data_IF_894290023407
#
_entry.id   IF_894290023407
#
_cell.length_a   1.000
_cell.length_b   1.000
_cell.length_c   1.000
_cell.angle_alpha   90.00
_cell.angle_beta   90.00
_cell.angle_gamma   90.00
#
_symmetry.space_group_name_H-M   'P 1'
#
loop_
_entity.id
_entity.type
_entity.pdbx_description
1 polymer ?
#
# COMPACT_ATOMS: atom_id res chain seq x y z
N UNK A 1 -20.56 70.02 10.20
CA UNK A 1 -20.48 68.34 9.92
C UNK A 1 -19.97 68.00 11.38
N UNK A 2 -20.55 67.37 12.20
CA UNK A 2 -20.84 67.64 13.53
C UNK A 2 -20.55 66.07 13.63
N UNK A 3 -19.28 65.84 14.50
CA UNK A 3 -18.49 65.06 14.83
C UNK A 3 -19.35 64.39 16.32
N UNK A 4 -19.95 64.66 16.77
CA UNK A 4 -21.39 64.18 17.93
C UNK A 4 -21.32 63.08 17.83
N UNK A 5 -21.69 62.26 16.67
CA UNK A 5 -22.16 60.62 16.23
C UNK A 5 -20.76 59.55 17.20
N UNK A 6 -19.79 60.14 17.28
CA UNK A 6 -18.65 59.42 18.27
C UNK A 6 -18.75 59.58 19.39
N UNK A 7 -18.96 60.50 20.02
CA UNK A 7 -19.81 60.25 21.55
C UNK A 7 -20.71 59.74 22.17
N UNK A 8 -21.23 59.03 21.50
CA UNK A 8 -22.69 58.23 22.27
C UNK A 8 -22.05 56.69 22.62
N UNK A 9 -22.30 56.67 23.90
CA UNK A 9 -21.92 55.01 25.00
C UNK A 9 -22.73 54.44 23.83
N UNK A 10 -23.28 54.22 22.69
CA UNK A 10 -24.21 53.18 22.36
C UNK A 10 -23.39 52.57 20.63
N UNK A 11 -22.54 54.03 20.59
CA UNK A 11 -21.79 53.17 19.53
C UNK A 11 -20.65 51.74 19.64
N UNK A 12 -19.74 52.52 20.64
CA UNK A 12 -18.88 51.91 21.52
C UNK A 12 -19.22 50.55 22.23
N UNK A 13 -20.81 49.70 22.64
CA UNK A 13 -20.99 48.81 22.86
C UNK A 13 -21.39 47.73 21.53
N UNK A 14 -22.55 48.52 20.69
CA UNK A 14 -22.02 47.50 19.34
C UNK A 14 -21.07 47.39 18.76
N UNK A 15 -20.04 48.40 18.65
CA UNK A 15 -19.04 47.76 18.27
C UNK A 15 -17.54 46.83 19.04
N UNK A 16 -18.24 46.42 20.13
CA UNK A 16 -18.06 45.19 21.50
C UNK A 16 -18.71 44.22 20.59
N UNK A 17 -19.95 44.26 20.50
CA UNK A 17 -20.36 43.01 20.07
C UNK A 17 -20.11 42.29 18.91
N UNK A 18 -19.83 43.67 17.60
CA UNK A 18 -19.14 43.48 16.53
C UNK A 18 -18.12 42.29 16.24
N UNK A 19 -17.07 43.02 17.24
CA UNK A 19 -15.97 42.04 17.37
C UNK A 19 -15.91 41.45 18.41
N UNK A 20 -16.81 40.76 19.48
CA UNK A 20 -16.86 39.81 20.23
C UNK A 20 -17.36 38.97 19.00
N UNK A 21 -18.14 39.43 18.09
CA UNK A 21 -19.02 37.76 17.21
C UNK A 21 -17.86 37.53 16.31
N UNK A 22 -16.47 38.26 16.08
CA UNK A 22 -15.72 38.41 15.03
C UNK A 22 -14.64 37.47 15.44
N UNK A 23 -14.46 37.96 16.79
CA UNK A 23 -13.23 37.08 17.54
C UNK A 23 -13.79 35.68 17.80
N UNK A 24 -15.15 34.94 18.34
CA UNK A 24 -16.01 34.34 18.42
C UNK A 24 -15.69 33.35 17.10
N UNK A 25 -16.19 33.65 16.17
CA UNK A 25 -16.13 32.68 14.70
C UNK A 25 -14.74 32.69 14.44
N UNK A 26 -13.94 33.92 14.46
CA UNK A 26 -12.18 33.39 14.46
C UNK A 26 -11.51 32.73 14.90
N UNK A 27 -11.78 32.18 16.32
CA UNK A 27 -11.15 31.51 16.90
C UNK A 27 -12.02 30.26 16.73
N UNK A 28 -12.95 29.74 16.25
CA UNK A 28 -13.64 28.52 16.38
C UNK A 28 -12.77 27.86 14.78
N UNK A 29 -12.71 29.07 13.33
CA UNK A 29 -12.10 28.38 12.31
C UNK A 29 -10.74 28.12 12.76
N UNK A 30 -10.01 29.18 13.44
CA UNK A 30 -8.90 28.61 13.80
C UNK A 30 -8.69 27.13 14.72
N UNK A 31 -9.82 26.61 15.88
CA UNK A 31 -9.57 25.67 16.47
C UNK A 31 -10.17 24.67 15.71
N UNK A 32 -11.15 24.63 14.18
CA UNK A 32 -11.58 23.68 13.50
C UNK A 32 -10.59 23.32 12.06
N UNK A 33 -9.38 24.15 11.89
CA UNK A 33 -8.40 24.16 11.05
C UNK A 33 -7.55 23.15 11.51
N UNK A 34 -7.30 23.32 13.05
CA UNK A 34 -5.90 23.06 13.50
C UNK A 34 -6.59 20.94 14.29
N UNK A 35 -7.96 21.17 14.44
CA UNK A 35 -8.34 20.24 14.93
C UNK A 35 -8.32 18.91 13.59
N UNK A 36 -8.77 19.59 12.46
CA UNK A 36 -8.56 19.05 11.12
C UNK A 36 -7.72 18.59 10.65
N UNK A 37 -6.45 18.88 10.99
CA UNK A 37 -5.25 19.12 10.34
C UNK A 37 -4.40 18.08 11.34
N UNK A 38 -4.34 17.64 12.34
CA UNK A 38 -4.04 16.94 13.32
C UNK A 38 -4.78 15.44 13.06
N UNK A 39 -5.74 15.50 12.88
CA UNK A 39 -7.30 14.43 12.03
C UNK A 39 -6.28 13.62 11.42
N UNK A 40 -6.04 14.75 10.35
CA UNK A 40 -5.70 14.09 8.99
C UNK A 40 -4.25 13.57 9.23
N UNK A 41 -3.21 14.40 9.88
CA UNK A 41 -2.05 13.75 10.17
C UNK A 41 -1.79 12.01 10.94
N UNK A 42 -2.82 12.05 12.45
CA UNK A 42 -3.06 11.19 12.83
C UNK A 42 -3.86 9.58 11.82
N UNK A 43 -4.69 9.96 11.27
CA UNK A 43 -5.08 8.94 9.92
C UNK A 43 -4.00 8.87 9.25
N UNK A 44 -3.10 10.14 8.22
CA UNK A 44 -2.40 9.51 7.53
C UNK A 44 -1.13 8.37 8.32
N UNK A 45 -0.54 8.63 9.19
CA UNK A 45 0.41 7.86 10.18
C UNK A 45 -0.63 6.73 10.45
N UNK A 46 -1.17 6.22 10.87
CA UNK A 46 -1.87 4.97 11.18
C UNK A 46 -2.07 4.25 10.43
N UNK A 47 -2.36 4.67 8.72
CA UNK A 47 -2.58 4.10 7.29
C UNK A 47 -1.12 3.70 6.78
N UNK A 48 -0.09 4.96 7.12
CA UNK A 48 1.33 4.54 6.87
C UNK A 48 1.76 3.49 6.87
N UNK A 49 1.99 2.99 8.74
CA UNK A 49 2.05 1.89 8.93
C UNK A 49 1.82 0.56 9.23
N UNK A 50 -0.01 0.68 8.61
CA UNK A 50 -0.73 -0.54 8.33
C UNK A 50 -0.10 -1.08 6.63
N UNK A 51 0.52 0.02 5.58
CA UNK A 51 0.85 -0.79 4.55
C UNK A 51 2.83 -0.84 4.65
N UNK A 52 3.36 0.04 5.68
CA UNK A 52 4.65 -0.34 5.73
C UNK A 52 4.90 -1.57 6.29
N UNK A 53 4.26 -2.42 7.01
CA UNK A 53 4.38 -3.89 7.79
C UNK A 53 3.81 -4.73 6.97
N UNK A 54 2.65 -4.15 5.87
CA UNK A 54 2.13 -5.12 4.75
C UNK A 54 3.60 -5.25 4.00
N UNK A 55 4.10 -4.33 3.24
CA UNK A 55 5.20 -4.12 2.50
C UNK A 55 6.32 -5.15 3.00
N UNK A 56 6.74 -5.07 4.26
CA UNK A 56 7.77 -6.02 4.65
C UNK A 56 7.27 -7.69 4.77
N UNK A 57 6.01 -7.37 5.18
CA UNK A 57 5.83 -9.18 5.04
C UNK A 57 5.97 -9.34 3.78
N UNK A 58 5.43 -8.24 2.65
CA UNK A 58 4.86 -8.87 1.42
C UNK A 58 6.63 -9.26 1.11
N UNK A 59 7.25 -8.50 1.71
CA UNK A 59 9.32 -8.95 1.02
C UNK A 59 9.52 -10.11 1.42
N UNK A 60 9.29 -10.95 3.19
CA UNK A 60 9.59 -12.32 3.07
C UNK A 60 8.99 -13.15 2.34
N UNK A 61 7.87 -12.90 2.28
CA UNK A 61 7.08 -13.77 1.03
C UNK A 61 7.78 -14.29 -0.31
N UNK A 62 7.96 -12.50 -0.71
CA UNK A 62 9.00 -12.84 -2.22
C UNK A 62 9.87 -13.64 -1.68
N UNK A 63 10.61 -13.45 -0.72
CA UNK A 63 11.69 -14.32 -0.60
C UNK A 63 11.70 -15.46 -0.30
N UNK A 64 10.49 -15.91 -0.04
CA UNK A 64 10.05 -17.28 0.09
C UNK A 64 10.46 -18.37 -1.15
N UNK A 65 11.47 -19.07 -1.05
CA UNK A 65 11.44 -20.48 -2.03
C UNK A 65 11.10 -21.70 -1.82
N UNK A 66 10.28 -21.89 -0.19
CA UNK A 66 9.92 -22.99 0.70
C UNK A 66 10.96 -23.80 1.41
N UNK A 67 10.20 -25.00 2.05
CA UNK A 67 10.94 -26.08 2.52
C UNK A 67 10.77 -27.87 2.28
N UNK A 68 11.40 -28.45 1.88
CA UNK A 68 11.37 -29.46 1.81
C UNK A 68 10.89 -30.42 2.94
N UNK A 69 9.96 -30.90 3.13
CA UNK A 69 9.14 -31.55 4.17
C UNK A 69 8.90 -33.13 3.85
N UNK A 70 8.39 -34.27 4.17
CA UNK A 70 8.08 -35.47 3.75
C UNK A 70 6.42 -35.40 4.43
N UNK A 71 5.47 -35.85 3.15
CA UNK A 71 4.40 -36.21 3.28
C UNK A 71 3.95 -37.38 3.81
N UNK A 72 3.11 -37.74 3.93
CA UNK A 72 2.01 -38.84 4.92
C UNK A 72 2.74 -40.26 3.86
N UNK A 73 3.10 -39.94 2.79
CA UNK A 73 3.54 -41.64 2.11
C UNK A 73 4.98 -41.27 1.84
N UNK A 74 5.74 -40.48 2.80
CA UNK A 74 7.44 -40.12 2.97
C UNK A 74 7.93 -40.17 1.69
N UNK A 75 7.57 -39.11 0.94
CA UNK A 75 7.76 -38.49 -0.62
C UNK A 75 8.38 -37.23 0.11
N UNK A 76 9.37 -36.53 -0.30
CA UNK A 76 9.80 -35.16 -0.72
C UNK A 76 8.95 -34.40 -0.94
N UNK A 77 8.04 -32.87 -0.67
CA UNK A 77 7.48 -32.32 -1.42
C UNK A 77 8.12 -30.82 -0.58
N UNK A 78 8.42 -29.59 -1.66
CA UNK A 78 8.56 -28.38 -0.96
C UNK A 78 6.96 -27.81 -0.72
N UNK A 79 7.05 -27.28 0.76
CA UNK A 79 5.88 -26.92 1.60
C UNK A 79 6.13 -25.01 1.74
N UNK A 80 5.35 -24.30 2.01
CA UNK A 80 5.36 -23.04 1.79
C UNK A 80 5.96 -22.77 3.86
N UNK A 81 7.01 -22.35 3.73
CA UNK A 81 7.97 -21.31 4.88
C UNK A 81 7.00 -20.72 5.61
N UNK A 82 6.74 -19.27 4.47
CA UNK A 82 6.49 -18.59 5.16
C UNK A 82 4.89 -17.63 4.86
N UNK A 83 4.07 -17.57 5.94
CA UNK A 83 2.82 -17.15 5.81
C UNK A 83 2.23 -16.03 5.13
N UNK A 84 1.05 -15.94 4.36
CA UNK A 84 0.66 -14.91 3.41
C UNK A 84 0.43 -13.30 4.48
N UNK A 85 0.93 -12.36 4.02
CA UNK A 85 1.11 -11.24 4.62
C UNK A 85 -0.86 -10.69 4.80
N UNK A 86 -0.77 -10.42 5.79
CA UNK A 86 -2.10 -10.01 6.17
C UNK A 86 -2.30 -8.66 6.22
N UNK A 87 -3.26 -7.66 5.36
CA UNK A 87 -3.56 -6.70 5.56
C UNK A 87 -4.34 -6.36 6.70
N UNK A 88 -3.91 -5.86 8.03
CA UNK A 88 -4.47 -5.44 8.94
C UNK A 88 -5.97 -4.23 8.53
N UNK A 89 -6.91 -4.32 8.99
CA UNK A 89 -8.04 -3.79 9.44
C UNK A 89 -7.63 -2.59 9.65
N UNK A 90 -8.27 -1.05 8.66
CA UNK A 90 -8.23 -0.22 8.62
C UNK A 90 -8.86 0.72 10.52
N UNK A 91 -8.31 1.43 10.91
CA UNK A 91 -8.98 1.71 11.82
C UNK A 91 -10.25 2.15 12.18
N UNK A 92 -11.10 2.01 12.81
CA UNK A 92 -12.93 3.07 12.52
C UNK A 92 -12.54 4.21 13.09
N UNK A 93 -11.53 5.12 13.95
CA UNK A 93 -11.59 6.14 14.34
C UNK A 93 -10.65 6.81 12.96
N UNK A 94 -10.44 6.13 12.06
CA UNK A 94 -9.99 7.55 10.24
C UNK A 94 -11.28 8.11 10.07
N UNK A 95 -10.64 9.67 10.35
CA UNK A 95 -11.46 10.21 9.56
C UNK A 95 -11.24 10.58 7.94
N UNK A 96 -11.76 9.76 7.33
CA UNK A 96 -11.66 9.64 6.15
C UNK A 96 -12.22 10.84 4.92
N UNK A 97 -13.20 11.17 5.27
CA UNK A 97 -13.44 12.83 4.64
C UNK A 97 -12.58 13.83 4.98
N UNK A 98 -11.50 13.35 5.80
CA UNK A 98 -10.48 14.60 6.19
C UNK A 98 -9.32 14.10 5.29
N UNK A 99 -9.21 13.14 4.68
CA UNK A 99 -7.72 12.65 3.77
C UNK A 99 -7.87 13.15 2.37
N UNK A 100 -7.17 13.16 1.54
CA UNK A 100 -7.00 13.55 0.42
C UNK A 100 -7.83 12.30 -0.50
N UNK A 101 -8.99 12.63 -1.33
CA UNK A 101 -9.69 11.63 -2.34
C UNK A 101 -8.79 10.66 -2.94
N UNK A 102 -8.04 10.85 -3.46
CA UNK A 102 -7.13 10.24 -4.48
C UNK A 102 -6.61 9.16 -3.88
N UNK A 103 -5.42 9.79 -2.33
CA UNK A 103 -5.34 8.56 -1.55
C UNK A 103 -6.66 7.57 -1.10
N UNK A 104 -7.50 7.89 -0.64
CA UNK A 104 -8.27 7.03 0.04
C UNK A 104 -8.55 6.22 -0.83
N UNK A 105 -9.37 6.32 -2.53
CA UNK A 105 -9.66 5.56 -3.27
C UNK A 105 -8.45 4.58 -3.19
N UNK A 106 -7.19 4.94 -3.38
CA UNK A 106 -6.00 3.86 -3.71
C UNK A 106 -6.19 3.31 -2.64
N UNK A 107 -6.38 3.63 -1.21
CA UNK A 107 -6.02 2.72 0.04
C UNK A 107 -7.37 1.72 0.20
N UNK A 108 -8.72 2.16 0.06
CA UNK A 108 -9.63 1.72 -0.01
C UNK A 108 -9.99 0.43 -0.98
N UNK A 109 -9.28 0.70 -2.38
CA UNK A 109 -9.36 -0.40 -3.14
C UNK A 109 -8.07 -0.91 -3.31
N UNK A 110 -7.20 -0.98 -2.38
CA UNK A 110 -6.08 -2.16 -2.23
C UNK A 110 -6.41 -3.59 -2.03
N UNK A 111 -7.24 -3.10 -0.84
CA UNK A 111 -7.99 -4.73 -0.57
C UNK A 111 -8.38 -5.83 -1.56
N UNK A 112 -9.12 -4.63 -2.40
CA UNK A 112 -9.52 -5.76 -4.22
C UNK A 112 -8.16 -6.26 -4.61
N UNK A 113 -7.36 -5.46 -4.71
CA UNK A 113 -5.99 -5.61 -5.44
C UNK A 113 -5.04 -6.95 -5.06
N UNK A 114 -4.90 -7.12 -2.89
CA UNK A 114 -4.71 -8.24 -3.12
C UNK A 114 -5.36 -9.37 -3.08
N UNK A 115 -7.30 -9.37 -2.67
CA UNK A 115 -7.54 -10.06 -3.27
C UNK A 115 -7.64 -11.35 -4.57
N UNK A 116 -7.38 -10.19 -5.75
CA UNK A 116 -7.16 -10.52 -7.15
C UNK A 116 -5.96 -11.54 -7.10
N UNK A 117 -4.84 -10.68 -6.41
CA UNK A 117 -3.25 -11.74 -6.52
C UNK A 117 -3.63 -13.07 -6.00
N UNK A 118 -4.46 -13.04 -4.45
CA UNK A 118 -4.78 -14.03 -3.98
C UNK A 118 -5.12 -15.29 -4.74
N UNK A 119 -6.53 -14.97 -5.18
CA UNK A 119 -6.78 -15.72 -6.23
C UNK A 119 -6.05 -15.95 -7.50
N UNK A 120 -5.15 -15.55 -8.44
CA UNK A 120 -4.18 -15.72 -9.29
C UNK A 120 -3.16 -16.93 -8.68
N UNK A 121 -2.80 -16.66 -7.53
CA UNK A 121 -1.92 -17.44 -6.73
C UNK A 121 -2.59 -18.60 -6.80
N UNK A 122 -3.58 -18.72 -5.97
CA UNK A 122 -4.73 -20.17 -5.76
C UNK A 122 -4.52 -20.77 -6.60
N UNK A 123 -4.95 -20.35 -8.14
CA UNK A 123 -5.34 -21.15 -9.46
C UNK A 123 -4.01 -21.66 -9.92
N UNK A 124 -2.77 -20.56 -9.92
CA UNK A 124 -1.63 -21.37 -9.95
C UNK A 124 -1.27 -22.81 -9.20
N UNK A 125 -1.46 -22.45 -8.18
CA UNK A 125 -1.47 -23.98 -7.22
C UNK A 125 -1.95 -24.67 -7.22
N UNK A 126 -3.44 -24.92 -7.56
CA UNK A 126 -4.33 -25.79 -8.01
C UNK A 126 -4.43 -26.15 -8.95
N UNK A 127 -4.20 -25.77 -10.32
CA UNK A 127 -4.45 -25.77 -11.62
C UNK A 127 -3.38 -26.40 -12.72
N UNK A 128 -1.84 -25.23 -12.29
CA UNK A 128 -0.73 -25.25 -13.03
C UNK A 128 0.54 -26.02 -12.41
N UNK A 129 0.59 -25.43 -10.71
CA UNK A 129 2.17 -26.34 -10.24
C UNK A 129 1.90 -27.59 -9.92
N UNK A 130 2.79 -28.20 -10.06
CA UNK A 130 2.75 -29.86 -9.55
C UNK A 130 3.69 -30.02 -8.44
N UNK A 131 3.55 -31.54 -7.73
CA UNK A 131 4.89 -32.01 -6.74
C UNK A 131 5.89 -32.54 -7.67
N UNK A 132 7.10 -32.76 -6.92
CA UNK A 132 7.30 -32.29 -5.30
C UNK A 132 7.71 -31.29 -5.24
N UNK A 133 8.18 -30.12 -6.42
CA UNK A 133 8.72 -28.53 -5.93
C UNK A 133 7.55 -27.76 -6.41
N UNK A 134 6.32 -27.46 -7.04
CA UNK A 134 5.35 -26.93 -6.91
C UNK A 134 5.94 -24.79 -7.61
N UNK A 135 7.14 -25.29 -8.60
CA UNK A 135 7.67 -24.05 -8.86
C UNK A 135 7.13 -22.66 -9.59
N UNK A 136 6.04 -23.36 -10.66
CA UNK A 136 5.21 -22.34 -11.08
C UNK A 136 4.46 -21.59 -9.95
N UNK A 137 4.06 -22.29 -8.47
CA UNK A 137 3.00 -22.21 -7.77
C UNK A 137 4.11 -21.10 -6.83
N UNK A 138 5.76 -21.47 -6.63
CA UNK A 138 6.17 -20.28 -5.66
C UNK A 138 6.63 -18.63 -6.54
N UNK A 139 6.63 -19.71 -8.18
CA UNK A 139 7.12 -18.05 -8.46
C UNK A 139 6.20 -16.91 -8.55
N UNK A 140 4.97 -17.63 -9.00
CA UNK A 140 3.46 -16.54 -9.54
C UNK A 140 3.10 -16.08 -7.53
N UNK A 141 3.82 -16.74 -6.27
CA UNK A 141 3.18 -16.22 -5.34
C UNK A 141 4.59 -15.35 -4.82
N UNK A 142 5.99 -15.46 -5.27
CA UNK A 142 6.51 -14.77 -5.01
C UNK A 142 6.17 -13.34 -6.05
N UNK A 143 6.10 -13.37 -7.11
CA UNK A 143 5.94 -12.22 -7.69
C UNK A 143 4.80 -11.46 -7.73
N UNK A 144 3.33 -11.98 -7.61
CA UNK A 144 2.27 -11.25 -7.00
C UNK A 144 2.30 -10.63 -5.41
N UNK A 145 3.49 -11.22 -4.72
CA UNK A 145 3.47 -10.16 -3.46
C UNK A 145 4.48 -9.02 -3.28
N UNK A 146 5.21 -9.62 -4.89
CA UNK A 146 6.34 -8.56 -5.15
C UNK A 146 5.93 -7.48 -5.33
N UNK A 147 4.95 -7.54 -6.49
CA UNK A 147 4.12 -6.47 -6.85
C UNK A 147 3.13 -5.81 -5.64
N UNK A 148 2.52 -6.28 -4.60
CA UNK A 148 1.34 -5.83 -3.30
C UNK A 148 2.53 -5.62 -3.38
N UNK A 149 3.67 -5.51 -2.52
CA UNK A 149 4.47 -4.76 -1.54
C UNK A 149 5.29 -3.54 -1.86
N UNK A 150 5.34 -3.45 -3.21
CA UNK A 150 5.79 -2.06 -3.86
C UNK A 150 4.43 -1.15 -4.29
N UNK A 151 3.53 -1.94 -4.30
CA UNK A 151 1.61 -0.84 -3.98
C UNK A 151 1.42 -0.47 -2.79
N UNK A 152 1.84 -1.25 -2.02
CA UNK A 152 1.46 -0.65 -0.64
C UNK A 152 2.89 0.22 0.23
N UNK A 153 3.92 -0.64 -0.45
CA UNK A 153 4.92 1.21 -0.44
C UNK A 153 5.10 2.61 -1.09
N UNK A 154 4.42 2.44 -2.00
CA UNK A 154 4.11 3.36 -3.01
C UNK A 154 2.61 4.00 -2.32
N UNK A 155 1.79 3.26 -1.54
CA UNK A 155 0.42 4.18 -0.86
C UNK A 155 1.36 4.83 -0.12
N UNK A 156 2.02 4.32 0.84
CA UNK A 156 2.52 4.64 2.47
C UNK A 156 3.46 5.82 2.00
N UNK A 157 4.45 6.04 0.89
CA UNK A 157 4.98 7.08 0.07
C UNK A 157 4.23 8.30 -0.16
N UNK A 158 3.06 8.08 -0.84
CA UNK A 158 2.30 9.49 -1.34
C UNK A 158 1.63 9.70 0.01
N UNK A 159 1.27 9.11 0.76
CA UNK A 159 0.76 9.56 2.46
C UNK A 159 1.72 10.19 2.74
N UNK A 160 2.85 9.77 3.05
CA UNK A 160 4.10 10.41 3.78
C UNK A 160 4.26 11.65 2.98
N UNK A 161 4.29 12.04 1.47
CA UNK A 161 4.82 13.11 0.76
C UNK A 161 3.43 14.31 1.12
N UNK A 162 2.25 13.88 0.72
CA UNK A 162 1.17 14.57 1.55
C UNK A 162 0.74 15.24 2.40
N UNK A 163 1.49 14.42 3.61
CA UNK A 163 1.16 15.02 4.82
C UNK A 163 2.30 15.57 5.56
N UNK A 164 3.42 15.55 4.87
CA UNK A 164 4.87 15.50 5.42
C UNK A 164 5.20 14.96 6.40
N UNK A 165 4.85 13.74 6.33
CA UNK A 165 5.16 12.96 7.28
C UNK A 165 6.71 12.63 7.63
N UNK A 166 7.59 11.90 8.56
CA UNK A 166 8.97 11.64 8.33
C UNK A 166 8.99 10.42 7.46
N UNK A 167 10.10 9.96 6.56
CA UNK A 167 10.72 8.81 6.19
C UNK A 167 11.26 7.90 7.02
N UNK A 168 11.25 6.64 6.84
CA UNK A 168 11.73 5.69 7.74
C UNK A 168 13.17 6.01 7.25
N UNK A 169 14.13 6.15 7.81
CA UNK A 169 15.59 5.64 7.58
C UNK A 169 15.75 4.32 7.13
N UNK A 170 16.75 3.87 6.06
CA UNK A 170 17.11 2.56 5.52
C UNK A 170 17.77 1.93 6.99
N UNK A 171 17.07 0.56 7.25
CA UNK A 171 17.75 -0.15 8.00
C UNK A 171 18.66 -0.71 7.07
N UNK A 172 19.84 -1.86 7.92
CA UNK A 172 20.38 -3.15 7.06
C UNK A 172 19.31 -3.53 5.83
N UNK A 173 18.24 -3.98 6.30
CA UNK A 173 17.66 -4.77 5.98
C UNK A 173 16.21 -3.95 5.21
N UNK A 174 16.30 -3.59 3.51
CA UNK A 174 15.76 -3.32 2.58
C UNK A 174 14.61 -3.46 2.29
N UNK A 175 13.14 -3.44 2.35
CA UNK A 175 12.38 -4.79 1.86
C UNK A 175 11.69 -4.27 0.54
N UNK A 176 11.78 -3.11 0.41
CA UNK A 176 11.43 -2.65 -1.29
C UNK A 176 12.67 -2.93 -2.01
N UNK A 177 13.97 -2.50 -1.91
CA UNK A 177 14.97 -3.16 -2.70
C UNK A 177 14.94 -5.17 -2.81
N UNK A 178 14.30 -5.50 -1.90
CA UNK A 178 14.04 -6.81 -2.40
C UNK A 178 13.29 -7.49 -2.89
N UNK A 179 11.59 -6.31 -2.71
CA UNK A 179 10.64 -6.43 -3.56
C UNK A 179 11.52 -6.13 -5.23
N UNK A 180 11.89 -5.44 -5.67
CA UNK A 180 12.41 -5.30 -6.65
C UNK A 180 13.10 -6.16 -7.25
N UNK A 181 14.23 -6.79 -6.65
CA UNK A 181 15.23 -7.78 -6.90
C UNK A 181 14.04 -8.98 -7.23
N UNK A 182 13.18 -9.55 -6.53
CA UNK A 182 12.84 -10.70 -6.73
C UNK A 182 12.02 -10.33 -8.14
N UNK A 183 10.79 -9.63 -8.08
CA UNK A 183 10.12 -8.89 -9.27
C UNK A 183 11.23 -9.22 -10.59
N UNK A 184 12.28 -8.30 -10.58
CA UNK A 184 13.43 -8.15 -11.82
C UNK A 184 13.77 -9.57 -12.34
N UNK A 185 13.76 -10.62 -11.40
CA UNK A 185 14.33 -12.08 -11.73
C UNK A 185 13.61 -12.56 -12.38
N UNK A 186 12.56 -12.70 -11.48
CA UNK A 186 10.99 -13.33 -12.46
C UNK A 186 10.72 -13.23 -13.80
N UNK A 187 10.24 -11.83 -14.16
CA UNK A 187 10.17 -11.25 -14.80
C UNK A 187 11.58 -11.71 -16.40
N UNK A 188 12.31 -11.39 -15.38
CA UNK A 188 13.72 -11.77 -16.52
C UNK A 188 13.76 -12.68 -17.17
N UNK A 189 13.31 -14.07 -15.99
CA UNK A 189 13.63 -15.49 -16.70
C UNK A 189 11.85 -15.70 -17.46
N UNK A 190 10.93 -15.38 -17.13
CA UNK A 190 9.94 -15.54 -17.72
C UNK A 190 9.65 -14.86 -19.23
N UNK A 191 11.01 -13.61 -19.61
CA UNK A 191 10.82 -13.12 -20.89
C UNK A 191 11.78 -14.02 -21.58
N UNK A 192 12.77 -14.79 -20.48
CA UNK A 192 13.73 -15.44 -21.47
C UNK A 192 13.04 -16.50 -21.82
N UNK A 193 12.42 -17.27 -20.57
CA UNK A 193 11.38 -18.66 -21.36
C UNK A 193 10.28 -18.51 -22.64
N UNK A 194 9.67 -17.34 -22.79
CA UNK A 194 8.83 -16.69 -23.87
C UNK A 194 9.62 -16.95 -25.42
N UNK A 195 11.12 -16.31 -25.12
CA UNK A 195 11.72 -16.23 -25.91
C UNK A 195 12.88 -17.04 -26.70
N UNK A 196 13.01 -18.43 -25.97
CA UNK A 196 12.89 -19.83 -26.20
C UNK A 196 11.93 -20.36 -26.83
N UNK A 197 10.74 -20.35 -26.27
CA UNK A 197 9.32 -21.04 -26.92
C UNK A 197 9.43 -20.46 -28.30
N UNK A 198 9.41 -19.01 -28.50
CA UNK A 198 9.16 -18.27 -29.96
C UNK A 198 10.53 -18.69 -30.93
N UNK A 199 11.78 -19.11 -30.43
CA UNK A 199 12.55 -19.17 -31.26
C UNK A 199 12.47 -20.79 -31.73
N UNK A 200 12.26 -21.43 -30.81
CA UNK A 200 11.95 -23.31 -31.00
C UNK A 200 10.48 -23.30 -32.01
N UNK A 201 9.83 -22.58 -32.25
CA UNK A 201 8.11 -22.32 -32.93
C UNK A 201 8.98 -21.85 -34.38
N UNK A 202 9.46 -21.00 -34.33
CA UNK A 202 9.82 -20.87 -35.60
C UNK A 202 10.84 -21.29 -36.39
N UNK A 203 11.72 -22.37 -35.71
CA UNK A 203 12.36 -23.52 -36.30
C UNK A 203 11.84 -24.49 -36.57
N UNK A 204 10.70 -25.21 -36.19
CA UNK A 204 9.58 -25.93 -36.62
C UNK A 204 8.81 -25.96 -37.55
N UNK A 205 8.81 -24.52 -37.78
CA UNK A 205 7.76 -24.04 -39.25
C UNK A 205 8.90 -23.59 -40.20
N UNK A 206 10.02 -23.76 -40.26
CA UNK A 206 11.04 -23.61 -41.33
C UNK A 206 11.25 -24.73 -41.31
N UNK A 207 11.33 -26.14 -41.29
CA UNK A 207 11.78 -27.56 -41.55
C UNK A 207 10.59 -28.26 -41.55
N UNK A 208 9.37 -27.57 -42.31
CA UNK A 208 8.12 -28.22 -42.94
C UNK A 208 7.96 -27.95 -44.44
N UNK A 209 8.77 -26.99 -44.99
CA UNK A 209 8.90 -26.47 -46.58
C UNK A 209 10.26 -27.42 -47.01
#
# INVERSE_FOLDING_TARGET
MSWAFFQSQSFWALIGVVVGAFLTTGKDFLFDWRAQTRSRTYAAIRLVCVFDVYAEECANVAADEGEYTRDEQGQEVCEISIQNPTLSAFADDIDWKSLDPKLIYRVLNFPIEVAQAERAIRFVYSEIAFSPDYEEGFEERQLRYAELGLAAHDIAEALRRKYALPRVESTEWNPVERLIEVKARIEKAREEARRSHQSMSSVSVAGEE
#
